data_IF_904717201922
#
_entry.id   IF_904717201922
#
_cell.length_a   1.000
_cell.length_b   1.000
_cell.length_c   1.000
_cell.angle_alpha   90.00
_cell.angle_beta   90.00
_cell.angle_gamma   90.00
#
_symmetry.space_group_name_H-M   'P 1'
#
loop_
_entity.id
_entity.type
_entity.pdbx_description
1 polymer ?
#
# COMPACT_ATOMS: atom_id res chain seq x y z
N UNK A 1 -0.15 9.14 8.28
CA UNK A 1 -0.95 8.82 8.93
C UNK A 1 -2.28 8.78 7.66
N UNK A 2 -2.75 7.11 7.55
CA UNK A 2 -4.07 7.17 6.82
C UNK A 2 -4.71 6.98 6.93
N UNK A 3 -5.32 8.04 8.04
CA UNK A 3 -6.93 8.23 8.41
C UNK A 3 -7.98 7.40 8.34
N UNK A 4 -7.55 6.38 8.12
CA UNK A 4 -8.58 5.22 8.33
C UNK A 4 -8.56 4.58 9.71
N UNK A 5 -9.28 4.38 10.63
CA UNK A 5 -9.64 3.86 12.08
C UNK A 5 -9.36 2.55 12.35
N UNK A 6 -9.41 1.54 11.53
CA UNK A 6 -9.56 0.33 11.41
C UNK A 6 -8.49 -0.62 10.44
N UNK A 7 -7.61 -0.61 10.66
CA UNK A 7 -6.83 -1.21 9.39
C UNK A 7 -6.23 -2.58 9.87
N UNK A 8 -6.42 -3.49 9.13
CA UNK A 8 -6.06 -4.78 9.21
C UNK A 8 -4.96 -5.23 10.64
N UNK A 9 -4.51 -5.78 11.80
CA UNK A 9 -3.57 -5.52 12.32
C UNK A 9 -2.58 -7.22 12.03
N UNK A 10 -3.33 -8.09 11.34
CA UNK A 10 -2.30 -8.98 10.23
C UNK A 10 -1.65 -8.74 9.68
N UNK A 11 -2.72 -7.61 8.06
CA UNK A 11 -1.60 -6.69 7.23
C UNK A 11 -0.56 -5.03 7.97
N UNK A 12 -0.62 -4.99 9.02
CA UNK A 12 -0.24 -4.63 9.49
C UNK A 12 1.19 -4.77 10.07
N UNK A 13 1.36 -6.30 10.67
CA UNK A 13 2.28 -7.19 11.04
C UNK A 13 3.11 -7.29 9.31
N UNK A 14 2.61 -7.46 8.13
CA UNK A 14 3.72 -7.83 6.96
C UNK A 14 4.60 -6.43 6.59
N UNK A 15 4.07 -5.22 6.84
CA UNK A 15 4.51 -3.82 6.58
C UNK A 15 5.62 -3.72 7.51
N UNK A 16 4.81 -4.05 8.77
CA UNK A 16 6.33 -3.38 9.79
C UNK A 16 7.07 -4.63 10.12
N UNK A 17 7.01 -5.86 9.36
CA UNK A 17 8.26 -6.87 9.37
C UNK A 17 9.07 -6.40 7.77
N UNK A 18 8.46 -5.99 6.84
CA UNK A 18 9.42 -5.14 5.78
C UNK A 18 10.19 -4.35 6.22
N UNK A 19 9.52 -3.46 6.67
CA UNK A 19 10.51 -2.02 7.40
C UNK A 19 11.29 -2.43 8.44
N UNK A 20 11.47 -3.03 9.75
CA UNK A 20 12.35 -3.63 10.41
C UNK A 20 12.41 -5.18 10.09
N UNK A 21 13.32 -5.62 9.19
CA UNK A 21 13.79 -6.65 8.59
C UNK A 21 14.45 -7.69 9.91
N UNK A 22 14.39 -8.69 9.15
CA UNK A 22 15.10 -9.56 10.59
C UNK A 22 16.07 -9.50 11.83
N UNK A 23 17.27 -8.57 11.63
CA UNK A 23 18.09 -7.99 12.59
C UNK A 23 17.60 -6.42 12.94
N UNK A 24 16.15 -6.27 13.08
CA UNK A 24 15.96 -4.65 13.52
C UNK A 24 15.75 -3.76 12.74
N UNK A 25 15.37 -2.20 12.94
CA UNK A 25 15.22 -1.20 11.76
C UNK A 25 16.19 -1.17 10.83
N UNK A 26 15.70 -1.60 9.59
CA UNK A 26 16.92 -1.75 8.69
C UNK A 26 17.17 -0.30 8.39
N UNK A 27 17.54 0.88 8.87
CA UNK A 27 18.38 1.73 8.03
C UNK A 27 18.59 1.34 6.61
N UNK A 28 17.91 0.35 5.77
CA UNK A 28 18.04 0.35 4.53
C UNK A 28 18.18 2.06 3.68
N UNK A 29 19.34 2.65 3.78
CA UNK A 29 19.35 4.03 3.32
C UNK A 29 19.11 3.43 1.29
N UNK A 30 17.82 3.91 0.98
CA UNK A 30 17.45 4.24 -0.45
C UNK A 30 18.56 4.93 -0.02
N UNK A 31 19.67 4.69 -1.52
CA UNK A 31 20.05 5.16 -2.49
C UNK A 31 19.04 5.88 -3.66
N UNK A 32 18.47 6.95 -3.38
CA UNK A 32 17.95 8.01 -3.89
C UNK A 32 17.98 8.03 -5.30
N UNK A 33 17.44 7.35 -5.62
CA UNK A 33 16.84 7.62 -7.39
C UNK A 33 17.14 9.45 -7.07
N UNK A 34 17.97 9.95 -7.12
CA UNK A 34 17.67 11.61 -7.65
C UNK A 34 16.61 12.12 -6.76
N UNK A 35 16.99 12.89 -5.46
CA UNK A 35 16.07 14.07 -4.77
C UNK A 35 14.93 13.99 -4.33
N UNK A 36 15.08 13.35 -2.41
CA UNK A 36 14.54 13.62 -1.36
C UNK A 36 14.74 12.12 -1.12
N UNK A 37 15.16 12.10 0.11
CA UNK A 37 15.01 10.81 0.61
C UNK A 37 13.48 10.90 1.30
N UNK A 38 12.77 9.61 1.46
CA UNK A 38 11.81 9.49 1.72
C UNK A 38 11.58 8.86 2.87
N UNK A 39 10.90 9.88 3.85
CA UNK A 39 11.04 9.63 5.10
C UNK A 39 10.12 8.65 5.45
N UNK A 40 10.19 7.83 6.88
CA UNK A 40 9.88 6.72 7.19
C UNK A 40 8.19 6.66 7.20
N UNK A 41 7.57 8.01 7.36
CA UNK A 41 5.96 7.80 6.96
C UNK A 41 5.99 7.91 6.05
N UNK A 42 6.44 8.79 4.83
CA UNK A 42 5.94 8.61 3.64
C UNK A 42 6.41 7.15 2.87
N UNK A 43 7.02 6.47 3.57
CA UNK A 43 7.16 4.88 3.11
C UNK A 43 5.82 3.97 3.79
N UNK A 44 5.34 3.72 4.80
CA UNK A 44 4.38 3.60 5.64
C UNK A 44 2.99 3.88 4.72
N UNK A 45 2.92 5.36 4.50
CA UNK A 45 1.70 5.38 3.77
C UNK A 45 1.63 4.87 2.24
N UNK A 46 2.78 4.77 1.83
CA UNK A 46 3.02 4.23 0.47
C UNK A 46 2.64 3.12 0.48
N UNK A 47 2.99 1.93 1.66
CA UNK A 47 3.02 0.69 1.75
C UNK A 47 1.37 0.35 2.27
N UNK A 48 0.64 1.03 2.57
CA UNK A 48 -0.48 1.30 3.00
C UNK A 48 -1.59 1.30 1.53
N UNK A 49 -1.13 2.32 1.23
CA UNK A 49 -1.81 2.69 -0.16
C UNK A 49 -1.66 1.76 -0.95
N UNK A 50 -0.56 1.08 -1.27
CA UNK A 50 -0.33 0.09 -2.48
C UNK A 50 -0.56 -1.30 -2.28
N UNK A 51 -1.00 -2.00 -1.04
CA UNK A 51 -1.06 -2.72 -1.30
C UNK A 51 0.39 -3.61 -1.05
N UNK A 52 1.15 -2.63 -1.29
CA UNK A 52 2.85 -3.53 -1.44
C UNK A 52 3.71 -3.29 -0.87
N UNK A 53 4.81 -3.91 -0.64
CA UNK A 53 6.25 -3.41 0.42
C UNK A 53 7.31 -4.19 -0.31
N UNK A 54 8.65 -3.96 0.00
CA UNK A 54 9.60 -4.08 -0.69
C UNK A 54 10.70 -4.80 0.19
N UNK A 55 10.52 -5.99 -0.03
CA UNK A 55 10.79 -7.19 0.76
C UNK A 55 12.88 -7.50 0.31
N UNK A 56 13.46 -8.31 0.77
CA UNK A 56 14.48 -8.67 0.44
C UNK A 56 14.78 -9.26 -1.13
N UNK A 57 14.11 -9.51 -1.44
CA UNK A 57 14.04 -9.80 -3.40
C UNK A 57 13.32 -9.13 -3.73
N UNK A 58 12.74 -8.16 -3.31
CA UNK A 58 12.46 -6.92 -4.27
C UNK A 58 10.67 -7.04 -3.94
N UNK A 59 9.99 -6.05 -4.60
CA UNK A 59 8.51 -5.79 -4.68
C UNK A 59 7.50 -7.13 -3.80
N UNK A 60 6.44 -7.29 -2.66
CA UNK A 60 5.58 -8.15 -2.75
C UNK A 60 4.58 -7.26 -2.59
N UNK A 61 3.32 -8.07 -3.03
CA UNK A 61 2.17 -7.49 -2.79
C UNK A 61 1.43 -8.37 -1.52
N UNK A 62 1.36 -7.33 -0.68
CA UNK A 62 0.26 -8.03 1.09
C UNK A 62 -0.84 -7.99 0.74
N UNK A 63 -1.50 -7.14 0.72
CA UNK A 63 -2.86 -6.96 0.45
C UNK A 63 -3.55 -5.89 -1.06
N UNK A 64 -3.58 -6.81 -1.85
CA UNK A 64 -4.07 -6.54 -3.14
C UNK A 64 -5.55 -5.45 -3.73
N UNK A 65 -6.16 -6.88 -2.92
CA UNK A 65 -7.98 -5.75 -2.65
C UNK A 65 -7.94 -5.24 -1.66
N UNK A 66 -7.19 -5.31 -0.54
CA UNK A 66 -7.53 -4.37 0.62
C UNK A 66 -6.73 -2.55 0.49
N UNK A 67 -5.67 -2.71 -0.12
CA UNK A 67 -4.94 -1.10 -0.51
C UNK A 67 -5.92 -0.30 -0.63
N UNK A 68 -5.48 0.85 0.56
CA UNK A 68 -6.53 1.80 0.56
C UNK A 68 -6.47 2.93 -0.73
N UNK A 69 -5.90 2.58 -1.85
CA UNK A 69 -6.07 3.30 -2.90
C UNK A 69 -7.56 2.77 -3.46
N UNK A 70 -8.07 1.88 -3.35
CA UNK A 70 -9.14 1.90 -3.96
C UNK A 70 -10.09 2.28 -3.87
N UNK A 71 -9.82 2.53 -2.30
CA UNK A 71 -10.96 3.35 -1.13
C UNK A 71 -10.97 5.52 -1.71
N UNK A 72 -9.68 5.14 -1.79
CA UNK A 72 -9.38 6.81 -2.60
C UNK A 72 -9.72 6.86 -3.47
N UNK A 73 -9.57 5.97 -5.25
CA UNK A 73 -10.23 6.51 -5.91
C UNK A 73 -11.64 6.28 -6.13
N UNK A 74 -12.02 5.14 -5.40
CA UNK A 74 -13.84 5.42 -4.94
C UNK A 74 -14.65 4.58 -6.23
N UNK A 75 -14.38 5.13 -7.46
CA UNK A 75 -14.72 4.68 -8.70
C UNK A 75 -14.41 3.48 -9.18
N UNK A 76 -13.29 2.77 -9.25
CA UNK A 76 -12.77 1.61 -9.39
C UNK A 76 -12.18 0.71 -8.65
N UNK A 77 -12.17 -0.44 -9.62
CA UNK A 77 -12.27 -2.21 -8.07
C UNK A 77 -10.89 -2.61 -8.68
N UNK A 78 -10.12 -3.07 -8.19
CA UNK A 78 -8.91 -3.90 -8.08
C UNK A 78 -9.27 -4.76 -9.27
N UNK A 79 -8.20 -4.93 -10.64
CA UNK A 79 -8.61 -5.72 -11.88
C UNK A 79 -8.66 -7.14 -11.29
N UNK A 80 -9.75 -7.84 -12.02
CA UNK A 80 -9.66 -9.33 -11.71
C UNK A 80 -10.97 -9.14 -10.29
N UNK A 81 -11.56 -8.11 -9.94
CA UNK A 81 -12.41 -8.32 -9.00
C UNK A 81 -13.79 -7.65 -9.40
N UNK A 82 -14.86 -8.81 -9.34
CA UNK A 82 -15.94 -8.07 -10.50
C UNK A 82 -16.76 -6.93 -9.14
N UNK A 83 -17.16 -5.99 -10.27
CA UNK A 83 -17.78 -5.02 -9.39
C UNK A 83 -19.60 -5.93 -9.16
N UNK A 84 -19.65 -5.17 -7.68
CA UNK A 84 -21.39 -5.29 -7.68
C UNK A 84 -22.53 -5.36 -8.77
N UNK A 85 -22.39 -3.81 -9.41
CA UNK A 85 -23.11 -3.48 -10.06
C UNK A 85 -22.34 -3.45 -11.72
N UNK A 86 -22.30 -3.90 -12.61
CA UNK A 86 -22.57 -4.28 -13.81
C UNK A 86 -22.75 -2.55 -14.45
N UNK A 87 -21.73 -1.97 -15.03
CA UNK A 87 -22.05 -0.94 -15.98
C UNK A 87 -21.53 0.58 -15.24
N UNK A 88 -21.11 -0.02 -13.90
CA UNK A 88 -20.48 1.32 -12.99
C UNK A 88 -19.22 2.10 -13.52
N UNK A 89 -18.70 2.19 -14.41
CA UNK A 89 -17.68 2.40 -15.16
C UNK A 89 -18.13 3.27 -16.10
N UNK A 90 -19.53 3.40 -16.76
CA UNK A 90 -19.76 4.20 -17.42
C UNK A 90 -20.87 5.50 -16.98
N UNK A 91 -21.18 5.30 -15.31
CA UNK A 91 -21.06 6.39 -15.11
C UNK A 91 -20.23 7.49 -14.78
N UNK A 92 -19.84 8.67 -14.65
CA UNK A 92 -18.95 9.69 -14.72
C UNK A 92 -18.82 9.64 -12.81
N UNK A 93 -17.60 10.00 -12.48
CA UNK A 93 -16.92 10.02 -10.56
C UNK A 93 -18.04 11.34 -10.31
N UNK A 94 -18.44 11.45 -9.44
CA UNK A 94 -19.27 12.56 -8.66
C UNK A 94 -17.76 13.26 -7.46
#
# INVERSE_FOLDING_TARGET
MTAHPNLPPEIAKHYFQSIVGPTGPHQRREKAATGGGQTLDSRIVADWYSGQTIGARGMVCVDYTGALLWDAIGFAKPRGVPDTEAGRWAVAPF
#
